data_IF_320453254200
#
_entry.id   IF_320453254200
#
_cell.length_a   1.000
_cell.length_b   1.000
_cell.length_c   1.000
_cell.angle_alpha   90.00
_cell.angle_beta   90.00
_cell.angle_gamma   90.00
#
_symmetry.space_group_name_H-M   'P 1'
#
loop_
_entity.id
_entity.type
_entity.pdbx_description
1 polymer ?
#
# COMPACT_ATOMS: atom_id res chain seq x y z
N UNK A 1 4.26 -5.76 0.15
CA UNK A 1 5.16 -6.48 -0.55
C UNK A 1 4.81 -7.72 -1.35
N UNK A 2 4.43 -9.06 -1.08
CA UNK A 2 3.82 -9.62 -2.48
C UNK A 2 3.11 -9.34 -3.11
N UNK A 3 2.02 -8.70 -2.77
CA UNK A 3 0.85 -7.93 -3.56
C UNK A 3 1.48 -6.96 -4.55
N UNK A 4 2.58 -6.40 -4.43
CA UNK A 4 3.47 -5.44 -5.28
C UNK A 4 3.69 -6.07 -6.41
N UNK A 5 4.67 -7.20 -5.96
CA UNK A 5 5.52 -8.21 -6.61
C UNK A 5 4.50 -8.72 -8.00
N UNK A 6 3.16 -9.42 -7.55
CA UNK A 6 3.02 -10.29 -8.74
C UNK A 6 1.93 -8.81 -9.22
N UNK A 7 1.63 -7.98 -8.75
CA UNK A 7 0.97 -6.79 -9.73
C UNK A 7 1.77 -6.98 -11.47
N UNK A 8 0.66 -7.37 -12.45
CA UNK A 8 1.14 -7.80 -13.88
C UNK A 8 0.99 -6.14 -14.31
N UNK A 9 0.19 -5.43 -13.64
CA UNK A 9 0.38 -3.81 -13.90
C UNK A 9 1.66 -2.83 -14.24
N UNK A 10 2.30 -3.39 -12.93
CA UNK A 10 4.03 -2.97 -13.11
C UNK A 10 4.93 -3.80 -13.24
N UNK A 11 5.39 -3.02 -14.83
CA UNK A 11 6.73 -4.01 -15.03
C UNK A 11 7.84 -3.19 -14.44
N UNK A 12 8.20 -3.63 -13.37
CA UNK A 12 8.95 -4.01 -12.22
C UNK A 12 10.49 -4.20 -13.07
N UNK A 13 10.72 -4.84 -14.20
CA UNK A 13 11.78 -5.09 -14.92
C UNK A 13 12.20 -3.63 -15.42
N UNK A 14 11.73 -2.70 -16.05
CA UNK A 14 11.51 -1.62 -15.86
C UNK A 14 11.96 -0.37 -15.55
N UNK A 15 12.02 -0.52 -14.37
CA UNK A 15 11.73 0.23 -13.11
C UNK A 15 13.30 0.63 -12.96
N UNK A 16 13.81 1.79 -12.47
CA UNK A 16 15.00 1.73 -11.48
C UNK A 16 15.02 1.52 -10.11
N UNK A 17 14.26 1.55 -9.44
CA UNK A 17 13.43 1.35 -8.15
C UNK A 17 12.13 0.97 -8.23
N UNK A 18 11.56 0.62 -7.06
CA UNK A 18 10.27 0.36 -6.47
C UNK A 18 9.80 1.57 -5.92
N UNK A 19 8.75 2.51 -5.81
CA UNK A 19 9.08 3.53 -4.67
C UNK A 19 7.25 3.45 -4.02
N UNK A 20 7.34 3.32 -2.54
CA UNK A 20 6.16 3.22 -1.77
C UNK A 20 6.18 4.44 -1.00
N UNK A 21 4.68 5.44 -1.77
CA UNK A 21 4.42 6.46 -0.67
C UNK A 21 4.00 5.84 0.60
N UNK A 22 4.60 6.63 1.93
CA UNK A 22 3.26 6.17 3.27
C UNK A 22 2.77 7.72 3.35
N UNK A 23 1.58 7.70 3.45
CA UNK A 23 0.62 8.74 3.77
C UNK A 23 -0.02 9.04 4.95
N UNK A 24 0.28 9.87 5.82
CA UNK A 24 0.14 9.99 7.39
C UNK A 24 -0.62 10.83 7.63
N UNK A 25 -0.88 11.21 9.07
CA UNK A 25 -1.82 12.90 9.42
C UNK A 25 -0.58 13.37 9.85
N UNK A 26 -0.10 14.40 10.15
CA UNK A 26 0.88 15.42 10.76
C UNK A 26 0.18 15.32 12.03
N UNK A 27 -1.01 15.64 12.49
CA UNK A 27 -1.60 16.28 13.34
C UNK A 27 -1.94 15.07 14.40
N UNK A 28 -1.48 13.76 13.81
CA UNK A 28 -1.89 12.82 14.83
C UNK A 28 -0.25 12.00 15.13
N UNK A 29 0.22 12.11 16.82
CA UNK A 29 1.48 11.51 16.97
C UNK A 29 1.79 9.91 16.82
N UNK A 30 0.52 9.30 16.86
CA UNK A 30 0.37 8.15 16.68
C UNK A 30 0.43 7.80 15.43
N UNK A 31 -0.05 8.19 14.31
CA UNK A 31 0.49 7.85 12.83
C UNK A 31 1.69 8.52 12.49
N UNK A 32 2.45 9.66 13.28
CA UNK A 32 3.55 9.91 13.13
C UNK A 32 5.21 8.81 13.52
N UNK A 33 4.73 8.62 14.70
CA UNK A 33 5.35 7.25 14.90
C UNK A 33 5.67 5.74 14.21
N UNK A 34 3.50 5.39 14.26
CA UNK A 34 3.99 4.32 13.31
C UNK A 34 4.35 4.19 11.37
N UNK A 35 4.31 6.06 10.91
CA UNK A 35 5.41 6.16 9.93
C UNK A 35 6.59 5.72 9.91
N UNK A 36 6.97 5.81 10.97
CA UNK A 36 8.91 6.03 11.36
C UNK A 36 8.91 4.28 11.83
N UNK A 37 8.08 3.82 12.30
CA UNK A 37 8.03 2.50 12.28
C UNK A 37 7.77 1.57 10.87
N UNK A 38 6.78 1.42 10.18
CA UNK A 38 6.69 1.13 8.89
C UNK A 38 8.30 1.43 7.74
N UNK A 39 8.67 2.50 8.07
CA UNK A 39 9.73 3.40 7.32
C UNK A 39 10.83 2.43 7.71
N UNK A 40 11.70 2.13 8.66
CA UNK A 40 12.19 1.07 9.35
C UNK A 40 11.87 -0.18 8.72
N UNK A 41 10.56 -0.70 9.01
CA UNK A 41 10.82 -2.12 8.64
C UNK A 41 10.87 -2.43 7.25
N UNK A 42 10.54 -1.61 6.18
CA UNK A 42 10.73 -1.58 4.96
C UNK A 42 12.03 -1.38 4.68
N UNK A 43 13.00 -0.59 5.68
CA UNK A 43 14.66 -0.57 4.80
C UNK A 43 14.90 -1.42 5.76
N UNK A 44 14.60 -2.50 6.47
CA UNK A 44 15.37 -3.87 7.31
C UNK A 44 14.43 -4.82 6.66
N UNK A 45 13.74 -4.84 5.66
CA UNK A 45 13.01 -6.16 4.83
C UNK A 45 14.24 -6.95 3.75
N UNK A 46 15.07 -7.83 4.46
CA UNK A 46 15.73 -8.56 3.47
C UNK A 46 14.87 -9.49 2.29
N UNK A 47 15.60 -8.77 1.67
CA UNK A 47 15.17 -9.18 0.58
C UNK A 47 14.26 -8.95 -0.15
N UNK A 48 13.80 -8.02 -0.50
CA UNK A 48 12.82 -7.07 -1.19
C UNK A 48 11.85 -8.22 -2.59
N UNK A 49 10.93 -8.67 -3.06
CA UNK A 49 10.60 -9.33 -3.87
C UNK A 49 10.57 -8.43 -5.31
N UNK A 50 11.69 -8.21 -5.56
CA UNK A 50 11.05 -7.01 -7.14
C UNK A 50 12.75 -7.36 -7.45
N UNK A 51 13.83 -8.52 -7.74
CA UNK A 51 14.61 -9.22 -8.35
C UNK A 51 15.58 -7.75 -8.55
N UNK A 52 16.00 -7.46 -7.33
CA UNK A 52 17.29 -6.78 -7.23
C UNK A 52 17.10 -5.16 -7.34
N UNK A 53 16.11 -4.61 -7.86
CA UNK A 53 15.37 -3.42 -7.57
C UNK A 53 15.81 -2.75 -6.21
N UNK A 54 16.34 -1.55 -6.09
CA UNK A 54 15.97 -1.06 -4.78
C UNK A 54 14.65 -0.58 -4.26
N UNK A 55 14.05 -0.89 -3.01
CA UNK A 55 13.13 -0.50 -2.47
C UNK A 55 13.24 1.45 -2.09
N UNK A 56 12.61 1.87 -2.73
CA UNK A 56 12.43 3.89 -1.90
C UNK A 56 11.08 3.69 -0.97
N UNK A 57 11.31 4.26 0.28
CA UNK A 57 10.28 4.95 0.77
C UNK A 57 10.24 6.07 1.03
N UNK A 58 9.00 6.70 0.56
CA UNK A 58 8.96 7.99 0.64
C UNK A 58 8.12 8.33 2.04
N UNK A 59 7.83 9.48 2.71
CA UNK A 59 6.64 9.51 3.67
C UNK A 59 6.18 11.15 3.61
N UNK A 60 4.84 11.19 3.62
CA UNK A 60 4.32 12.38 3.00
C UNK A 60 3.05 13.08 4.80
N UNK A 61 3.07 13.55 4.89
CA UNK A 61 2.13 13.61 5.12
C UNK A 61 0.66 14.25 4.19
N UNK A 62 -0.55 13.52 4.67
CA UNK A 62 -1.97 13.87 3.94
C UNK A 62 -2.64 15.33 3.64
N UNK A 63 -1.47 16.31 4.11
CA UNK A 63 -2.22 17.85 3.84
C UNK A 63 -0.60 18.12 2.45
N UNK A 64 0.16 17.64 2.33
CA UNK A 64 1.26 17.37 1.04
C UNK A 64 1.00 16.16 0.31
N UNK A 65 -0.61 15.73 -0.09
CA UNK A 65 -0.50 15.25 -1.29
C UNK A 65 -0.54 15.36 -2.49
N UNK A 66 -0.64 17.08 -2.53
CA UNK A 66 -0.34 17.45 -3.77
C UNK A 66 1.71 17.26 -4.59
N UNK A 67 2.12 17.29 -3.68
CA UNK A 67 3.89 17.58 -3.63
C UNK A 67 4.64 15.97 -4.37
N UNK A 68 3.13 15.21 -4.00
CA UNK A 68 3.64 13.62 -4.30
C UNK A 68 3.70 13.53 -5.86
N UNK A 69 5.32 13.07 -6.33
CA UNK A 69 5.44 12.78 -7.31
C UNK A 69 4.50 11.45 -8.02
N UNK A 70 3.48 11.37 -8.25
CA UNK A 70 2.76 10.36 -8.72
C UNK A 70 2.90 9.14 -9.51
N UNK A 71 3.47 9.71 -10.98
CA UNK A 71 4.04 8.87 -11.96
C UNK A 71 5.22 8.34 -11.38
N UNK A 72 5.92 8.84 -10.55
CA UNK A 72 6.90 7.50 -10.11
C UNK A 72 7.08 7.00 -8.59
N UNK A 73 5.29 6.50 -8.35
CA UNK A 73 5.21 5.54 -7.67
C UNK A 73 4.40 4.82 -7.96
N UNK A 74 4.75 3.30 -7.29
CA UNK A 74 3.94 2.34 -7.60
C UNK A 74 3.28 1.99 -6.44
N UNK A 75 3.13 2.16 -5.31
CA UNK A 75 2.30 2.27 -4.56
C UNK A 75 2.25 2.93 -3.04
N UNK A 76 0.93 3.56 -3.10
CA UNK A 76 0.31 4.53 -1.55
C UNK A 76 -0.20 3.21 -0.23
N UNK A 77 0.83 3.24 0.87
CA UNK A 77 0.29 2.77 1.82
C UNK A 77 -0.24 3.83 3.01
N UNK A 78 -1.90 4.29 3.08
CA UNK A 78 -2.34 4.55 4.24
C UNK A 78 -2.12 4.26 5.10
N UNK A 79 -2.13 5.35 6.20
CA UNK A 79 -2.02 4.51 7.47
C UNK A 79 -3.33 4.68 8.35
N UNK A 80 -3.72 4.60 9.44
CA UNK A 80 -4.64 5.53 10.07
C UNK A 80 -4.94 6.39 10.39
N UNK A 81 -6.18 6.84 10.42
CA UNK A 81 -6.65 8.93 10.56
C UNK A 81 -6.77 9.30 9.77
N UNK A 82 -6.84 9.22 8.57
CA UNK A 82 -7.00 8.92 7.11
C UNK A 82 -8.49 9.43 6.52
N UNK A 83 -9.70 9.26 7.27
CA UNK A 83 -11.04 8.72 6.77
C UNK A 83 -11.07 10.21 5.96
N UNK A 84 -10.62 11.65 6.07
CA UNK A 84 -11.18 12.54 5.40
C UNK A 84 -10.46 13.16 4.73
N UNK A 85 -9.74 12.07 3.98
CA UNK A 85 -8.81 12.72 2.93
C UNK A 85 -8.63 10.97 2.20
N UNK A 86 -9.14 10.23 2.36
CA UNK A 86 -9.12 8.78 1.65
C UNK A 86 -9.75 9.16 0.04
N UNK A 87 -10.51 9.90 -0.50
CA UNK A 87 -11.46 10.38 -1.60
C UNK A 87 -10.40 11.22 -2.59
N UNK A 88 -9.60 12.16 -2.03
CA UNK A 88 -8.30 12.72 -2.69
C UNK A 88 -7.27 11.46 -2.96
N UNK A 89 -7.27 10.66 -1.82
CA UNK A 89 -5.98 9.48 -2.13
C UNK A 89 -6.29 8.72 -3.00
N UNK A 90 -7.53 8.28 -2.98
CA UNK A 90 -8.40 7.27 -4.39
C UNK A 90 -8.33 7.57 -5.37
N UNK A 91 -8.58 9.01 -5.49
CA UNK A 91 -8.72 10.05 -7.28
C UNK A 91 -7.50 9.55 -7.81
N UNK A 92 -6.40 9.93 -6.76
CA UNK A 92 -5.01 10.18 -7.48
C UNK A 92 -4.43 8.28 -7.33
N UNK A 93 -4.34 7.82 -7.00
CA UNK A 93 -4.06 6.26 -7.16
C UNK A 93 -4.82 5.73 -8.32
N UNK A 94 -6.08 6.18 -8.73
CA UNK A 94 -6.92 5.67 -10.10
C UNK A 94 -6.46 6.57 -11.33
N UNK A 95 -6.30 7.70 -11.06
CA UNK A 95 -5.54 8.73 -12.07
C UNK A 95 -4.10 8.27 -12.40
N UNK A 96 -3.59 7.71 -11.97
CA UNK A 96 -1.61 7.39 -12.07
C UNK A 96 -1.43 5.94 -11.90
N UNK A 97 -2.85 4.81 -11.78
CA UNK A 97 -2.66 3.37 -11.83
C UNK A 97 -1.45 3.36 -10.33
N UNK A 98 -1.49 3.82 -9.80
CA UNK A 98 -0.59 3.43 -8.22
C UNK A 98 -2.05 2.54 -7.62
N UNK A 99 -1.43 1.87 -6.92
CA UNK A 99 -1.69 0.47 -5.75
C UNK A 99 -1.69 1.52 -4.27
N UNK A 100 -3.56 1.26 -3.77
CA UNK A 100 -3.75 1.68 -2.90
C UNK A 100 -3.61 0.65 -1.73
N UNK A 101 -3.08 0.50 -0.38
CA UNK A 101 -2.54 -0.06 0.24
C UNK A 101 -2.82 0.21 1.73
N UNK A 102 -3.66 -0.77 2.89
CA UNK A 102 -3.59 0.33 4.25
C UNK A 102 -3.27 -1.22 4.97
N UNK A 103 -2.97 -1.06 6.59
CA UNK A 103 -3.14 -2.17 7.57
C UNK A 103 -4.30 -1.75 8.16
N UNK A 104 -5.81 -0.81 8.09
CA UNK A 104 -6.58 -0.34 8.32
C UNK A 104 -8.02 -0.47 7.62
N UNK A 105 -8.71 -1.79 8.14
CA UNK A 105 -9.75 -3.08 7.25
C UNK A 105 -10.87 -1.55 7.06
N UNK A 106 -10.82 -1.12 8.14
CA UNK A 106 -12.11 0.47 7.70
C UNK A 106 -11.85 1.67 6.45
N UNK A 107 -10.87 1.53 6.14
CA UNK A 107 -10.46 2.31 5.44
C UNK A 107 -10.27 1.22 3.54
N UNK A 108 -9.98 -0.09 3.79
CA UNK A 108 -10.40 -0.52 2.95
C UNK A 108 -12.14 -0.71 2.29
N UNK A 109 -12.92 -0.38 3.47
CA UNK A 109 -14.27 -0.66 2.76
C UNK A 109 -14.47 0.71 2.23
N UNK A 110 -13.78 2.01 2.38
CA UNK A 110 -13.76 2.94 1.98
C UNK A 110 -13.24 3.36 0.61
N UNK A 111 -13.00 2.28 0.36
CA UNK A 111 -12.22 1.82 -1.33
C UNK A 111 -10.84 2.10 -0.89
N UNK A 112 -9.58 1.93 -0.14
CA UNK A 112 -8.52 1.57 -0.44
C UNK A 112 -8.60 -0.07 -1.05
N UNK A 113 -7.04 -0.41 -1.96
CA UNK A 113 -7.55 -1.87 -2.91
C UNK A 113 -7.30 -2.59 -2.19
N UNK A 114 -6.61 -2.64 -0.89
CA UNK A 114 -6.03 -3.88 -0.18
C UNK A 114 -5.43 -3.18 1.36
N UNK A 115 -6.20 -4.18 2.27
CA UNK A 115 -5.38 -4.38 3.74
C UNK A 115 -4.98 -5.22 4.05
N UNK A 116 -4.53 -4.97 4.89
CA UNK A 116 -3.43 -6.29 5.97
C UNK A 116 -3.77 -5.73 7.24
N UNK A 117 -4.96 -6.77 7.77
CA UNK A 117 -5.00 -6.27 9.23
C UNK A 117 -4.78 -7.79 10.16
N UNK A 118 -5.03 -7.36 12.10
CA UNK A 118 -5.11 -8.42 12.45
C UNK A 118 -6.40 -8.53 13.32
N UNK A 119 -6.66 -10.14 12.50
CA UNK A 119 -8.45 -10.26 13.03
C UNK A 119 -8.48 -9.95 15.10
N UNK A 120 -9.93 -10.13 15.72
CA UNK A 120 -9.92 -10.72 17.19
C UNK A 120 -9.35 -11.55 17.16
N UNK A 121 -9.16 -12.58 16.51
CA UNK A 121 -8.27 -13.94 16.74
C UNK A 121 -7.28 -13.78 16.53
N UNK A 122 -6.09 -12.49 16.69
CA UNK A 122 -4.75 -12.46 16.20
C UNK A 122 -4.23 -12.83 15.09
N UNK A 123 -5.16 -13.32 14.37
CA UNK A 123 -4.97 -13.82 12.65
C UNK A 123 -4.73 -12.85 11.63
N UNK A 124 -3.99 -12.65 11.05
CA UNK A 124 -3.78 -11.51 10.61
C UNK A 124 -4.97 -11.83 9.07
N UNK A 125 -5.72 -10.94 8.60
CA UNK A 125 -6.43 -11.14 7.42
C UNK A 125 -6.15 -9.92 6.28
N UNK A 126 -5.96 -10.84 5.03
CA UNK A 126 -6.10 -9.60 3.29
C UNK A 126 -7.29 -9.43 3.27
N UNK A 127 -7.89 -7.70 3.61
CA UNK A 127 -9.23 -7.36 2.62
C UNK A 127 -8.43 -6.95 1.03
N UNK A 128 -9.45 -7.14 0.38
CA UNK A 128 -9.21 -6.84 -1.16
C UNK A 128 -10.57 -5.50 -1.68
N UNK A 129 -10.27 -4.75 -2.13
CA UNK A 129 -11.63 -4.51 -2.73
C UNK A 129 -11.23 -4.20 -4.48
N UNK A 130 -11.85 -5.30 -4.88
CA UNK A 130 -11.66 -5.54 -6.52
C UNK A 130 -11.72 -4.24 -7.14
N UNK A 131 -13.10 -3.49 -6.94
CA UNK A 131 -12.79 -1.90 -7.29
C UNK A 131 -12.36 -1.22 -7.78
N UNK A 132 -11.73 -0.99 -6.25
CA UNK A 132 -10.14 -0.33 -6.54
C UNK A 132 -9.14 -0.64 -7.12
N UNK A 133 -8.62 -2.14 -6.41
CA UNK A 133 -7.38 -2.65 -7.16
C UNK A 133 -7.57 -2.55 -8.82
N UNK A 134 -8.81 -2.74 -9.54
CA UNK A 134 -8.64 -2.53 -10.75
C UNK A 134 -8.25 -0.78 -11.23
N UNK A 135 -9.11 -0.33 -10.69
CA UNK A 135 -8.80 1.29 -10.44
C UNK A 135 -7.56 2.08 -10.76
N UNK A 136 -6.71 1.16 -9.44
CA UNK A 136 -5.24 1.37 -9.40
C UNK A 136 -4.40 0.75 -9.72
N UNK A 137 -4.73 0.33 -10.91
CA UNK A 137 -3.54 0.08 -12.26
C UNK A 137 -3.41 -1.82 -11.26
N UNK A 138 -4.13 -2.20 -10.69
CA UNK A 138 -4.12 -3.58 -10.12
C UNK A 138 -4.47 -4.96 -11.42
N UNK A 139 -3.48 -5.55 -11.84
CA UNK A 139 -3.83 -6.80 -12.97
C UNK A 139 -3.46 -7.75 -11.88
N UNK A 140 -4.00 -8.67 -11.27
CA UNK A 140 -3.61 -10.05 -10.41
C UNK A 140 -4.45 -11.26 -11.35
N UNK A 141 -3.49 -11.98 -11.79
CA UNK A 141 -4.36 -13.40 -11.59
C UNK A 141 -4.88 -14.17 -10.27
N UNK A 142 -5.86 -15.13 -10.36
CA UNK A 142 -6.45 -15.60 -9.55
C UNK A 142 -5.67 -16.05 -8.35
N UNK A 143 -4.60 -16.51 -8.57
CA UNK A 143 -3.57 -16.66 -7.70
C UNK A 143 -3.06 -15.88 -6.17
N UNK A 144 -3.74 -14.40 -6.34
CA UNK A 144 -3.46 -13.52 -5.29
C UNK A 144 -3.98 -14.03 -3.96
N UNK A 145 -5.14 -14.71 -4.77
CA UNK A 145 -6.01 -15.30 -3.66
C UNK A 145 -5.65 -16.25 -2.53
N UNK A 146 -4.38 -16.89 -3.00
CA UNK A 146 -3.84 -17.97 -2.43
C UNK A 146 -2.64 -17.27 -0.97
N UNK A 147 -2.38 -15.72 -1.35
CA UNK A 147 -1.63 -14.75 -0.54
C UNK A 147 -2.58 -14.87 0.97
N UNK A 148 -3.99 -14.79 0.57
CA UNK A 148 -5.16 -14.74 1.97
C UNK A 148 -4.81 -16.01 2.39
N UNK A 149 -4.97 -17.11 1.88
CA UNK A 149 -4.51 -18.77 2.71
C UNK A 149 -3.68 -18.91 2.71
N UNK A 150 -2.37 -18.47 2.95
CA UNK A 150 -0.84 -18.35 3.38
C UNK A 150 -0.76 -17.47 5.06
N UNK A 151 -1.68 -16.56 5.12
CA UNK A 151 -2.10 -15.99 6.34
C UNK A 151 -2.77 -16.59 7.12
N UNK A 152 -3.82 -17.41 6.71
CA UNK A 152 -4.81 -17.85 7.79
C UNK A 152 -3.80 -19.61 8.35
N UNK A 153 -3.03 -19.96 8.27
CA UNK A 153 -2.77 -21.58 8.27
C UNK A 153 -1.49 -21.47 8.83
N UNK A 154 -0.45 -19.89 8.95
CA UNK A 154 0.90 -19.82 9.82
C UNK A 154 0.26 -19.62 10.90
#
# INVERSE_FOLDING_TARGET
MKLLSLNQGIDIANLDSVTIALVYDAGDSTARRQTESYRRWFSDFPNPPFRGKPLRILSFSNRALADINWPAIQAVVVLPGQANRIDAIREKCAAYKVLSMTTDSTLVSQGIAAGVTMSSSQKPEIWFNVKSLEAGGGMYRVEILQLAKQIIWE
#
